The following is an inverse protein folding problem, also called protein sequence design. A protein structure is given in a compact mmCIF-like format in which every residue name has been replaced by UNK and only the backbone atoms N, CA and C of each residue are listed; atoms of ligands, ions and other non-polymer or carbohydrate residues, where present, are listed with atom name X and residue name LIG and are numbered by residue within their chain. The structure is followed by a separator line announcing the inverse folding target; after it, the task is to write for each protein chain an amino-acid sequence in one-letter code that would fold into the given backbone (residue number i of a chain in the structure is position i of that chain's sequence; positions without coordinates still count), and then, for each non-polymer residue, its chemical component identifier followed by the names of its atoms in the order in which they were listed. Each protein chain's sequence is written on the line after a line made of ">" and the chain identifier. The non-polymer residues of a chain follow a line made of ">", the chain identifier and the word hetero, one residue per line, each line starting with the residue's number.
data_IF_812737226939
#
_entry.id   IF_812737226939
#
_cell.length_a   1.000
_cell.length_b   1.000
_cell.length_c   1.000
_cell.angle_alpha   90.00
_cell.angle_beta   90.00
_cell.angle_gamma   90.00
#
_symmetry.space_group_name_H-M   'P 1'
#
loop_
_entity.id
_entity.type
_entity.pdbx_description
1 polymer ?
#
# COMPACT_ATOMS: atom_id res chain seq x y z
N UNK A 1 -33.97 10.69 -7.20
CA UNK A 1 -33.62 11.92 -6.82
C UNK A 1 -32.45 12.34 -7.71
N UNK A 2 -32.09 13.79 -8.37
CA UNK A 2 -31.60 13.62 -9.80
C UNK A 2 -30.14 12.88 -9.85
N UNK A 3 -29.52 13.04 -9.11
CA UNK A 3 -28.04 12.25 -8.25
C UNK A 3 -28.10 10.82 -8.68
N UNK A 4 -29.11 10.42 -8.43
CA UNK A 4 -28.85 8.70 -8.56
C UNK A 4 -29.28 8.55 -9.84
N UNK A 5 -30.04 9.37 -10.55
CA UNK A 5 -30.02 9.25 -11.94
C UNK A 5 -28.40 9.57 -12.89
N UNK A 6 -28.16 10.54 -12.16
CA UNK A 6 -26.90 10.78 -13.00
C UNK A 6 -25.81 9.76 -12.46
N UNK A 7 -25.62 8.90 -11.30
CA UNK A 7 -24.69 8.52 -11.61
C UNK A 7 -24.95 6.99 -11.87
N UNK A 8 -26.27 7.08 -13.01
CA UNK A 8 -26.78 5.60 -13.29
C UNK A 8 -27.17 4.69 -12.13
N UNK A 9 -27.20 4.58 -11.42
CA UNK A 9 -27.49 3.76 -9.75
C UNK A 9 -29.15 3.50 -9.32
N UNK A 10 -29.91 3.94 -10.43
CA UNK A 10 -31.57 3.42 -10.53
C UNK A 10 -31.68 2.15 -10.78
N UNK A 11 -31.03 0.98 -11.29
CA UNK A 11 -30.77 -0.53 -11.05
C UNK A 11 -29.40 -0.72 -10.75
N UNK A 12 -29.30 -1.76 -10.17
CA UNK A 12 -27.69 -1.79 -9.45
C UNK A 12 -27.76 -3.48 -10.09
N UNK A 13 -26.98 -3.68 -10.34
CA UNK A 13 -26.40 -4.98 -10.59
C UNK A 13 -26.67 -6.02 -9.25
N UNK A 14 -27.20 -7.32 -10.01
CA UNK A 14 -27.05 -8.82 -8.95
C UNK A 14 -25.98 -9.28 -9.05
N UNK A 15 -25.01 -9.14 -9.54
CA UNK A 15 -24.02 -9.93 -9.52
C UNK A 15 -22.53 -8.30 -9.88
N UNK A 16 -22.03 -8.26 -8.33
CA UNK A 16 -20.71 -7.34 -8.67
C UNK A 16 -19.21 -8.39 -8.52
N UNK A 17 -18.29 -8.18 -8.96
CA UNK A 17 -17.16 -9.02 -9.25
C UNK A 17 -16.03 -8.27 -7.70
N UNK A 18 -16.54 -6.94 -7.40
CA UNK A 18 -16.05 -6.95 -6.34
C UNK A 18 -16.39 -6.72 -5.02
N UNK A 19 -17.74 -7.55 -5.23
CA UNK A 19 -18.18 -8.15 -3.49
C UNK A 19 -19.14 -7.01 -3.19
N UNK A 20 -19.38 -6.07 -3.86
CA UNK A 20 -19.77 -4.63 -3.43
C UNK A 20 -21.73 -5.26 -3.58
N UNK A 21 -22.84 -5.48 -2.46
CA UNK A 21 -23.90 -5.76 -2.71
C UNK A 21 -24.85 -4.53 -2.37
N UNK A 22 -25.76 -4.51 -2.46
CA UNK A 22 -26.73 -3.87 -2.36
C UNK A 22 -27.24 -3.92 -1.07
N UNK A 23 -27.49 -2.78 0.20
CA UNK A 23 -28.23 -2.80 1.18
C UNK A 23 -30.00 -3.28 1.06
N UNK A 24 -29.97 -4.67 1.69
CA UNK A 24 -31.23 -5.42 1.70
C UNK A 24 -32.27 -4.66 2.64
N UNK A 25 -31.57 -4.38 3.74
CA UNK A 25 -32.64 -4.39 5.16
C UNK A 25 -33.11 -3.24 5.40
N UNK A 26 -34.41 -2.81 5.31
CA UNK A 26 -34.51 -1.48 5.65
C UNK A 26 -34.06 -0.06 6.72
N UNK A 27 -34.19 -0.61 7.62
CA UNK A 27 -32.83 -0.36 8.69
C UNK A 27 -31.55 -0.03 8.17
N UNK A 28 -30.43 -0.63 7.34
CA UNK A 28 -29.16 -0.32 7.20
C UNK A 28 -29.43 0.86 6.23
N UNK A 29 -30.94 0.34 5.25
CA UNK A 29 -30.82 1.62 3.92
C UNK A 29 -31.26 3.40 4.64
N UNK A 30 -31.72 3.09 5.84
CA UNK A 30 -32.06 4.44 6.45
C UNK A 30 -30.58 4.97 7.29
N UNK A 31 -29.95 3.99 7.77
CA UNK A 31 -28.58 4.03 8.49
C UNK A 31 -28.14 4.48 7.68
N UNK A 32 -27.53 4.26 6.13
CA UNK A 32 -27.04 4.46 5.23
C UNK A 32 -27.17 5.94 5.54
N UNK A 33 -28.59 6.54 4.76
CA UNK A 33 -29.10 7.58 3.88
C UNK A 33 -28.66 8.74 5.35
N UNK A 34 -28.53 8.24 6.71
CA UNK A 34 -28.23 9.21 7.53
C UNK A 34 -26.85 9.11 8.21
N UNK A 35 -26.24 8.33 7.76
CA UNK A 35 -24.62 8.38 7.83
C UNK A 35 -24.35 9.29 6.06
N UNK A 36 -25.01 9.33 5.00
CA UNK A 36 -24.65 9.94 4.01
C UNK A 36 -24.61 11.30 4.08
N UNK A 37 -25.90 12.09 4.80
CA UNK A 37 -26.07 13.37 5.43
C UNK A 37 -25.20 13.75 5.99
N UNK A 38 -24.71 13.25 7.37
CA UNK A 38 -23.63 13.50 8.08
C UNK A 38 -22.57 13.77 7.43
N UNK A 39 -21.71 12.76 6.29
CA UNK A 39 -21.25 13.17 5.46
C UNK A 39 -20.83 14.20 4.66
N UNK A 40 -22.20 14.80 4.00
CA UNK A 40 -22.18 15.46 3.09
C UNK A 40 -21.95 17.14 3.90
N UNK A 41 -22.98 17.15 5.23
CA UNK A 41 -22.37 17.88 5.72
C UNK A 41 -21.36 18.19 6.50
N UNK A 42 -20.70 16.96 7.05
CA UNK A 42 -18.85 17.39 7.04
C UNK A 42 -17.82 17.60 6.35
N UNK A 43 -18.19 17.63 4.76
CA UNK A 43 -17.64 17.87 3.92
C UNK A 43 -18.07 19.54 3.98
N UNK A 44 -18.86 20.20 3.89
CA UNK A 44 -19.52 20.90 3.86
C UNK A 44 -18.64 21.83 4.82
N UNK A 45 -18.57 21.42 6.34
CA UNK A 45 -17.82 22.09 7.28
C UNK A 45 -16.47 22.63 6.95
N UNK A 46 -15.65 21.60 5.99
CA UNK A 46 -14.46 21.26 5.47
C UNK A 46 -14.53 22.16 4.52
N UNK A 47 -15.38 22.66 3.50
CA UNK A 47 -15.46 23.94 3.17
C UNK A 47 -15.21 23.15 1.51
N UNK A 48 -15.55 21.73 1.37
CA UNK A 48 -15.53 20.93 0.06
C UNK A 48 -16.79 21.37 -0.68
N UNK A 49 -16.53 21.84 -1.65
CA UNK A 49 -17.94 22.20 -2.52
C UNK A 49 -18.66 21.16 -3.39
N UNK A 50 -19.76 21.60 -3.90
CA UNK A 50 -20.52 20.53 -4.58
C UNK A 50 -20.09 20.09 -5.76
N UNK A 51 -19.58 20.57 -5.94
CA UNK A 51 -18.59 20.06 -7.65
C UNK A 51 -17.53 19.08 -7.49
N UNK A 52 -16.33 19.22 -6.58
CA UNK A 52 -15.91 18.48 -5.78
C UNK A 52 -16.18 17.26 -5.07
N UNK A 53 -17.22 17.82 -4.04
CA UNK A 53 -18.02 16.35 -3.81
C UNK A 53 -18.81 15.32 -4.90
N UNK A 54 -19.28 15.75 -6.06
CA UNK A 54 -19.51 15.20 -7.02
C UNK A 54 -18.62 14.70 -7.96
N UNK A 55 -17.28 14.81 -7.99
CA UNK A 55 -16.33 13.86 -8.42
C UNK A 55 -15.84 12.98 -7.48
N UNK A 56 -15.97 12.85 -5.98
CA UNK A 56 -16.23 11.76 -5.01
C UNK A 56 -17.29 10.93 -6.04
N UNK A 57 -17.80 11.29 -5.73
CA UNK A 57 -19.60 10.33 -6.14
C UNK A 57 -19.70 9.58 -7.23
N UNK A 58 -18.82 10.49 -8.50
CA UNK A 58 -18.91 9.64 -10.08
C UNK A 58 -17.22 8.72 -9.90
N UNK A 59 -16.70 9.32 -9.20
CA UNK A 59 -15.44 7.67 -9.10
C UNK A 59 -15.84 6.58 -8.84
N UNK A 60 -16.76 6.70 -7.49
CA UNK A 60 -16.89 5.40 -6.52
C UNK A 60 -18.26 5.12 -7.42
N UNK A 61 -18.97 5.25 -8.26
CA UNK A 61 -20.14 4.97 -8.93
C UNK A 61 -19.34 4.49 -10.36
N UNK A 62 -18.33 4.70 -10.46
CA UNK A 62 -17.88 4.23 -11.59
C UNK A 62 -16.83 2.91 -10.95
N UNK A 63 -16.14 2.81 -10.27
CA UNK A 63 -15.68 1.41 -9.43
C UNK A 63 -16.75 0.74 -9.13
N UNK A 64 -17.99 0.95 -8.98
CA UNK A 64 -18.98 -0.03 -8.56
C UNK A 64 -19.82 -0.57 -10.05
N UNK A 65 -19.67 0.59 -11.28
CA UNK A 65 -20.21 -0.09 -12.26
C UNK A 65 -18.79 -1.11 -12.70
N UNK A 66 -17.74 -0.67 -12.71
CA UNK A 66 -16.98 -1.79 -13.58
C UNK A 66 -16.83 -2.99 -12.53
N UNK A 67 -17.25 -3.16 -11.47
CA UNK A 67 -17.21 -4.39 -10.93
C UNK A 67 -18.70 -4.98 -11.21
N UNK A 68 -19.86 -4.59 -11.76
CA UNK A 68 -20.64 -4.76 -12.32
C UNK A 68 -20.62 -5.72 -14.12
N UNK A 69 -19.70 -5.04 -14.19
CA UNK A 69 -19.26 -5.01 -15.58
C UNK A 69 -18.70 -6.52 -15.75
N UNK A 70 -17.39 -6.89 -14.79
CA UNK A 70 -16.50 -7.71 -14.71
C UNK A 70 -15.66 -8.13 -15.71
N UNK A 71 -15.21 -9.04 -15.78
CA UNK A 71 -13.73 -9.63 -17.13
C UNK A 71 -14.08 -10.39 -17.67
N UNK A 72 -14.08 -10.98 -18.48
CA UNK A 72 -13.53 -12.67 -19.49
C UNK A 72 -12.81 -13.23 -18.28
N UNK A 73 -13.44 -14.45 -17.90
CA UNK A 73 -12.49 -15.68 -17.88
C UNK A 73 -11.94 -16.11 -18.67
N UNK A 74 -11.99 -16.21 -19.39
CA UNK A 74 -11.05 -17.13 -20.58
C UNK A 74 -10.96 -15.67 -22.10
N UNK A 75 -10.10 -16.36 -22.63
CA UNK A 75 -9.64 -15.73 -23.97
C UNK A 75 -9.20 -14.22 -23.93
N UNK A 76 -10.06 -13.62 -25.00
CA UNK A 76 -9.26 -11.90 -25.41
C UNK A 76 -9.46 -11.34 -23.86
N UNK A 77 -9.15 -10.62 -23.03
CA UNK A 77 -8.96 -9.83 -21.86
C UNK A 77 -9.87 -8.40 -22.19
N UNK A 78 -11.14 -8.48 -21.60
CA UNK A 78 -12.33 -7.64 -22.00
C UNK A 78 -13.27 -7.34 -21.14
N UNK A 79 -14.00 -6.32 -21.30
CA UNK A 79 -15.04 -6.69 -20.07
C UNK A 79 -16.21 -7.49 -20.31
N UNK A 80 -16.70 -8.09 -19.12
CA UNK A 80 -17.90 -9.18 -19.70
C UNK A 80 -19.03 -8.80 -19.86
N UNK A 81 -19.29 -7.35 -19.46
CA UNK A 81 -21.10 -6.66 -19.52
C UNK A 81 -20.61 -5.65 -19.89
N UNK A 82 -20.97 -5.05 -21.45
CA UNK A 82 -20.35 -3.60 -21.89
C UNK A 82 -21.27 -2.35 -21.37
N UNK A 83 -22.15 -2.88 -21.15
CA UNK A 83 -23.26 -1.41 -20.79
C UNK A 83 -23.00 -1.21 -19.37
N UNK A 84 -22.65 -1.84 -18.56
CA UNK A 84 -21.92 -1.51 -17.41
C UNK A 84 -20.83 -1.00 -17.42
N UNK A 85 -20.00 -1.53 -18.27
CA UNK A 85 -19.13 -0.56 -18.67
C UNK A 85 -18.54 0.63 -19.08
N UNK A 86 -19.70 0.71 -20.16
CA UNK A 86 -20.32 1.83 -20.54
C UNK A 86 -20.50 3.06 -19.51
N UNK A 87 -21.23 2.73 -18.56
CA UNK A 87 -21.97 3.48 -17.57
C UNK A 87 -20.30 3.99 -17.34
N UNK A 88 -19.39 3.04 -16.50
CA UNK A 88 -18.37 3.42 -16.25
C UNK A 88 -17.75 4.36 -16.68
N UNK A 89 -17.34 4.19 -18.07
CA UNK A 89 -16.79 5.29 -18.95
C UNK A 89 -17.21 6.57 -18.75
N UNK A 90 -18.45 6.47 -18.93
CA UNK A 90 -19.49 7.97 -19.14
C UNK A 90 -18.96 8.84 -17.75
N UNK A 91 -18.96 8.30 -16.30
CA UNK A 91 -18.65 8.90 -15.15
C UNK A 91 -17.73 9.19 -14.84
N UNK A 92 -16.48 8.71 -15.69
CA UNK A 92 -15.20 9.16 -15.83
C UNK A 92 -14.73 9.98 -16.41
N UNK A 93 -15.61 10.01 -17.72
CA UNK A 93 -15.66 11.12 -19.31
C UNK A 93 -14.48 10.65 -19.70
N UNK A 94 -14.65 9.20 -20.16
CA UNK A 94 -13.73 8.74 -21.16
C UNK A 94 -14.51 8.34 -22.26
N UNK A 95 -14.31 7.43 -23.09
CA UNK A 95 -14.93 6.61 -24.44
C UNK A 95 -14.74 5.04 -23.63
N UNK A 96 -15.42 4.09 -23.91
CA UNK A 96 -15.33 3.07 -23.39
C UNK A 96 -14.03 2.65 -24.01
N UNK A 97 -13.66 2.44 -25.17
CA UNK A 97 -12.24 2.41 -25.76
C UNK A 97 -11.42 2.46 -25.27
N UNK A 98 -11.13 4.26 -24.77
CA UNK A 98 -10.36 4.98 -23.95
C UNK A 98 -9.94 3.90 -22.63
N UNK A 99 -11.22 3.63 -21.76
CA UNK A 99 -11.30 3.10 -20.73
C UNK A 99 -10.84 1.45 -20.50
N UNK A 100 -10.95 0.88 -22.18
CA UNK A 100 -10.89 -1.05 -22.11
C UNK A 100 -9.42 -0.75 -22.03
N UNK A 101 -9.06 0.01 -23.07
CA UNK A 101 -7.46 0.20 -23.77
C UNK A 101 -6.47 0.47 -22.30
N UNK A 102 -7.12 1.14 -21.55
CA UNK A 102 -6.07 1.76 -20.30
C UNK A 102 -6.30 0.45 -18.98
N UNK A 103 -7.39 -0.58 -19.16
CA UNK A 103 -6.95 -1.71 -18.08
C UNK A 103 -6.83 -2.82 -18.91
N UNK A 104 -6.99 -2.99 -20.01
CA UNK A 104 -6.58 -4.44 -20.34
C UNK A 104 -5.48 -4.46 -21.61
N UNK A 105 -5.33 -2.90 -22.27
CA UNK A 105 -4.63 -2.61 -23.10
C UNK A 105 -2.85 -2.59 -22.83
N UNK A 106 -2.22 -2.91 -21.62
CA UNK A 106 -0.83 -2.40 -21.39
C UNK A 106 0.01 -2.28 -22.72
N UNK A 107 0.09 -0.79 -22.67
CA UNK A 107 1.10 -0.81 -23.30
C UNK A 107 2.46 -0.83 -23.65
N UNK A 108 3.20 -2.16 -24.12
CA UNK A 108 4.68 -2.27 -23.81
C UNK A 108 5.59 -0.92 -23.83
N UNK A 109 5.25 -0.25 -22.92
CA UNK A 109 6.24 1.06 -23.14
C UNK A 109 7.84 0.18 -22.68
N UNK A 110 8.00 -0.28 -23.26
CA UNK A 110 9.56 -1.08 -23.50
C UNK A 110 10.47 0.15 -24.31
N UNK A 111 10.42 1.28 -24.00
CA UNK A 111 11.35 1.88 -24.66
C UNK A 111 10.58 4.21 -24.33
N UNK A 112 11.76 4.38 -23.31
CA UNK A 112 11.64 5.64 -23.22
C UNK A 112 10.96 5.87 -21.67
N UNK A 113 11.72 5.56 -20.69
CA UNK A 113 12.42 5.99 -19.54
C UNK A 113 13.16 6.54 -19.96
N UNK A 114 12.88 8.02 -19.40
CA UNK A 114 14.67 9.16 -20.06
C UNK A 114 15.47 8.76 -19.20
N UNK A 115 16.47 7.84 -19.97
CA UNK A 115 17.80 7.10 -19.46
C UNK A 115 18.31 8.96 -18.59
N UNK A 116 18.41 9.35 -17.46
CA UNK A 116 19.01 10.44 -16.66
C UNK A 116 20.62 10.15 -16.95
N UNK A 117 20.91 11.10 -17.63
CA UNK A 117 22.19 11.07 -18.25
C UNK A 117 23.57 10.96 -17.19
N UNK A 118 23.82 9.87 -16.61
CA UNK A 118 24.93 9.45 -15.65
C UNK A 118 25.44 8.34 -15.77
N UNK A 119 26.71 7.72 -16.17
CA UNK A 119 27.13 6.38 -16.29
C UNK A 119 26.93 5.78 -17.32
N UNK A 120 28.64 5.50 -17.94
CA UNK A 120 28.58 5.04 -19.04
C UNK A 120 28.41 3.22 -19.52
N UNK A 121 28.18 2.51 -20.67
CA UNK A 121 28.23 1.88 -21.56
C UNK A 121 29.02 0.67 -21.61
N UNK A 122 27.84 -0.35 -21.24
CA UNK A 122 28.46 -1.63 -21.63
C UNK A 122 27.64 -2.65 -22.44
N UNK A 123 28.84 -3.64 -23.57
CA UNK A 123 27.39 -3.66 -24.75
C UNK A 123 26.55 -4.18 -24.58
N UNK A 124 25.75 -4.34 -25.69
CA UNK A 124 24.63 -5.06 -26.07
C UNK A 124 24.49 -6.16 -26.24
N UNK A 125 23.34 -6.86 -25.35
CA UNK A 125 22.82 -8.41 -25.90
C UNK A 125 21.50 -7.71 -26.14
N UNK A 126 21.14 -8.39 -27.85
CA UNK A 126 20.41 -8.45 -27.99
C UNK A 126 19.35 -9.80 -28.54
N UNK A 127 18.61 -10.04 -27.05
CA UNK A 127 18.07 -10.67 -26.94
C UNK A 127 16.22 -10.47 -27.28
N UNK A 128 15.97 -11.15 -27.73
CA UNK A 128 14.19 -11.50 -28.32
C UNK A 128 13.40 -12.47 -27.54
N UNK A 129 13.16 -11.30 -26.30
CA UNK A 129 13.00 -12.23 -24.99
C UNK A 129 11.23 -11.88 -25.05
N UNK A 130 10.37 -13.31 -25.49
CA UNK A 130 8.91 -13.27 -25.14
C UNK A 130 8.48 -12.72 -23.64
N UNK A 131 7.68 -11.96 -23.57
CA UNK A 131 7.62 -11.37 -22.18
C UNK A 131 7.46 -12.30 -20.88
N UNK A 132 8.75 -12.46 -20.22
CA UNK A 132 9.02 -13.07 -19.06
C UNK A 132 8.05 -12.20 -17.61
N UNK A 133 6.80 -11.58 -18.11
CA UNK A 133 6.23 -11.09 -16.40
C UNK A 133 5.07 -12.27 -16.43
N UNK A 134 4.55 -11.80 -15.19
CA UNK A 134 3.34 -13.00 -14.85
C UNK A 134 2.14 -12.33 -15.83
N UNK A 135 1.14 -13.08 -16.42
CA UNK A 135 0.51 -12.59 -17.27
C UNK A 135 -0.84 -13.14 -16.82
N UNK A 136 -1.07 -11.35 -16.19
CA UNK A 136 -2.28 -11.13 -15.19
C UNK A 136 -3.72 -11.45 -16.16
N UNK A 137 -4.61 -11.93 -15.12
CA UNK A 137 -5.79 -12.35 -15.53
C UNK A 137 -6.61 -10.84 -16.02
N UNK A 138 -7.81 -11.07 -16.97
CA UNK A 138 -8.64 -10.07 -16.83
C UNK A 138 -9.28 -9.56 -16.07
N UNK A 139 -9.62 -10.35 -14.95
CA UNK A 139 -10.22 -9.86 -13.54
C UNK A 139 -9.13 -9.07 -12.83
N UNK A 140 -7.85 -9.23 -12.18
CA UNK A 140 -6.24 -9.06 -12.04
C UNK A 140 -6.88 -7.23 -12.44
N UNK A 141 -6.65 -7.32 -13.78
CA UNK A 141 -6.33 -6.07 -14.50
C UNK A 141 -7.69 -5.06 -14.26
N UNK A 142 -8.61 -5.62 -14.11
CA UNK A 142 -9.71 -4.93 -13.82
C UNK A 142 -9.94 -3.50 -12.26
N UNK A 143 -9.57 -4.92 -11.30
CA UNK A 143 -9.36 -4.90 -10.00
C UNK A 143 -8.32 -3.99 -9.78
N UNK A 144 -7.21 -3.99 -10.83
CA UNK A 144 -5.86 -2.92 -10.36
C UNK A 144 -6.26 -1.82 -10.57
N UNK A 145 -7.43 -1.61 -12.39
CA UNK A 145 -8.00 -0.02 -11.95
C UNK A 145 -8.75 0.67 -11.33
N UNK A 146 -9.73 -0.18 -10.80
CA UNK A 146 -10.52 -0.18 -9.26
C UNK A 146 -9.79 0.46 -8.43
N UNK A 147 -8.71 -0.11 -7.88
CA UNK A 147 -7.86 0.04 -7.05
C UNK A 147 -6.97 1.20 -7.42
N UNK A 148 -6.24 1.70 -8.45
CA UNK A 148 -5.99 2.73 -8.55
C UNK A 148 -6.90 3.55 -8.93
N UNK A 149 -7.87 3.57 -9.28
CA UNK A 149 -9.49 4.72 -8.83
C UNK A 149 -9.70 5.08 -7.40
N UNK A 150 -10.01 4.14 -6.68
CA UNK A 150 -9.46 4.39 -5.25
C UNK A 150 -8.46 5.05 -4.61
N UNK A 151 -7.72 4.88 -4.83
CA UNK A 151 -6.07 5.13 -4.53
C UNK A 151 -6.40 7.01 -4.80
N UNK A 152 -6.72 7.24 -6.08
CA UNK A 152 -6.47 8.62 -6.70
C UNK A 152 -7.45 9.51 -5.59
N UNK A 153 -8.87 8.93 -5.66
CA UNK A 153 -9.85 9.90 -4.91
C UNK A 153 -9.44 9.68 -3.22
N UNK A 154 -9.01 8.31 -2.60
CA UNK A 154 -8.60 8.75 -1.26
C UNK A 154 -7.77 9.62 -1.20
N UNK A 155 -6.52 10.05 -1.76
CA UNK A 155 -5.65 11.12 -2.13
C UNK A 155 -5.89 12.19 -2.08
N UNK A 156 -6.97 12.29 -3.45
CA UNK A 156 -8.01 13.61 -2.96
C UNK A 156 -8.25 13.97 -1.42
N UNK A 157 -9.09 12.94 -1.03
CA UNK A 157 -10.02 13.10 0.10
C UNK A 157 -8.79 14.01 1.14
N UNK A 158 -7.50 13.21 1.03
CA UNK A 158 -6.91 13.30 1.89
C UNK A 158 -5.92 15.29 1.65
N UNK A 159 -6.32 16.06 0.55
CA UNK A 159 -5.49 17.29 0.20
C UNK A 159 -6.40 17.81 0.36
N UNK A 160 -7.96 17.67 0.50
CA UNK A 160 -9.24 18.38 0.48
C UNK A 160 -8.88 18.79 1.56
N UNK A 161 -9.18 17.66 3.00
CA UNK A 161 -9.35 17.74 3.80
C UNK A 161 -7.30 18.96 4.41
N UNK A 162 -6.40 18.64 4.13
CA UNK A 162 -5.53 19.28 4.18
C UNK A 162 -5.84 20.83 3.90
N UNK A 163 -6.00 20.79 2.62
CA UNK A 163 -6.20 22.05 2.55
C UNK A 163 -7.01 23.11 3.47
N UNK A 164 -8.17 22.06 3.84
CA UNK A 164 -9.22 23.26 5.10
C UNK A 164 -8.42 23.17 6.11
N UNK A 165 -7.60 22.28 6.42
CA UNK A 165 -6.74 22.57 7.91
C UNK A 165 -5.46 23.29 7.45
N UNK A 166 -5.52 23.69 6.69
CA UNK A 166 -3.64 24.39 6.22
C UNK A 166 -3.74 25.99 6.87
N UNK A 167 -3.26 25.78 7.93
CA UNK A 167 -2.65 27.64 8.34
C UNK A 167 -1.75 28.40 7.59
N UNK A 168 -1.89 29.35 7.59
CA UNK A 168 -1.53 30.45 6.64
C UNK A 168 0.06 30.98 7.70
N UNK A 169 0.33 30.34 9.21
CA UNK A 169 0.61 31.38 10.52
C UNK A 169 1.94 29.92 10.54
N UNK A 170 2.63 30.60 10.87
CA UNK A 170 4.48 30.18 11.03
C UNK A 170 3.71 29.26 12.87
N UNK A 171 4.26 27.87 12.92
CA UNK A 171 4.15 27.01 13.75
C UNK A 171 5.18 27.63 14.73
N UNK A 172 4.98 27.44 15.95
CA UNK A 172 6.27 27.76 16.92
C UNK A 172 7.03 26.44 17.31
N UNK A 173 5.59 25.10 17.30
CA UNK A 173 5.75 24.18 17.39
C UNK A 173 4.99 23.08 16.58
N UNK A 174 4.97 21.91 16.73
CA UNK A 174 3.89 20.64 16.35
C UNK A 174 4.07 19.94 16.87
N UNK A 175 2.65 19.00 17.06
CA UNK A 175 2.95 17.88 17.94
C UNK A 175 1.93 16.74 16.96
N UNK A 176 2.64 15.89 16.65
CA UNK A 176 2.21 14.54 15.80
C UNK A 176 1.28 13.57 16.86
N UNK A 177 0.44 12.92 16.26
CA UNK A 177 -0.51 11.64 17.39
C UNK A 177 -0.53 11.25 15.69
N UNK A 178 -0.37 9.87 16.43
CA UNK A 178 -0.39 8.57 15.85
C UNK A 178 -1.25 7.55 16.35
N UNK A 179 -2.33 7.59 15.26
CA UNK A 179 -3.22 6.95 14.99
C UNK A 179 -3.48 5.62 14.67
N UNK A 180 -3.07 4.37 15.19
CA UNK A 180 -3.11 3.00 14.25
C UNK A 180 -4.03 2.04 14.27
N UNK A 181 -4.10 1.26 13.40
CA UNK A 181 -5.54 0.33 13.79
C UNK A 181 -5.14 -0.50 14.99
N UNK A 182 -4.30 -0.66 15.77
CA UNK A 182 -3.18 -1.34 16.69
C UNK A 182 -2.93 -3.03 16.40
N UNK A 183 -2.67 -3.85 17.32
CA UNK A 183 -2.55 -5.37 16.76
C UNK A 183 -3.58 -6.08 16.47
N UNK A 184 -3.75 -7.26 15.50
CA UNK A 184 -4.04 -8.22 15.39
C UNK A 184 -3.47 -9.51 15.37
N UNK A 185 -4.58 -10.18 16.01
CA UNK A 185 -5.00 -11.57 16.38
C UNK A 185 -6.30 -12.20 16.45
N UNK A 186 -6.83 -12.91 15.33
CA UNK A 186 -7.95 -13.40 14.80
C UNK A 186 -8.08 -14.61 15.83
N UNK A 187 -7.16 -15.36 16.46
CA UNK A 187 -6.85 -16.19 17.17
C UNK A 187 -8.12 -16.11 18.70
N UNK A 188 -6.89 -15.11 18.92
CA UNK A 188 -7.20 -14.08 20.33
C UNK A 188 -9.00 -13.33 19.97
N UNK A 189 -8.99 -13.20 18.76
CA UNK A 189 -10.67 -12.10 18.52
C UNK A 189 -12.08 -13.57 18.31
N UNK A 190 -11.11 -15.19 18.72
CA UNK A 190 -12.34 -16.29 18.78
C UNK A 190 -12.58 -17.24 16.85
N UNK A 191 -11.27 -16.75 16.02
CA UNK A 191 -11.26 -16.96 14.59
C UNK A 191 -10.51 -17.72 14.30
N UNK A 192 -10.66 -19.03 14.06
CA UNK A 192 -9.30 -20.16 13.68
C UNK A 192 -8.49 -19.97 12.46
N UNK A 193 -8.90 -19.12 11.98
CA UNK A 193 -7.89 -18.34 10.57
C UNK A 193 -6.84 -17.91 11.28
N UNK A 194 -5.90 -18.63 10.17
CA UNK A 194 -4.80 -17.35 9.74
C UNK A 194 -5.05 -16.24 9.44
N UNK A 195 -3.97 -14.85 9.90
CA UNK A 195 -3.82 -13.65 10.27
C UNK A 195 -3.47 -13.10 8.35
N UNK A 196 -4.05 -12.49 7.86
CA UNK A 196 -3.47 -11.89 6.33
C UNK A 196 -2.65 -11.38 6.04
N UNK A 197 -1.72 -10.53 5.02
CA UNK A 197 -0.77 -9.79 4.71
C UNK A 197 -1.34 -8.35 5.00
N UNK A 198 -2.05 -8.09 5.23
CA UNK A 198 -2.74 -6.27 5.64
C UNK A 198 -2.85 -6.67 7.37
N UNK A 199 -3.25 -7.50 7.85
CA UNK A 199 -3.16 -7.39 9.40
C UNK A 199 -1.87 -7.72 9.93
N UNK A 200 -0.78 -8.32 9.28
CA UNK A 200 0.80 -8.61 9.01
C UNK A 200 1.08 -7.36 9.27
N UNK A 201 0.72 -6.33 8.57
CA UNK A 201 1.54 -4.91 8.06
C UNK A 201 0.93 -3.92 9.01
N UNK A 202 -0.31 -4.63 9.70
CA UNK A 202 -0.60 -3.83 10.45
C UNK A 202 -0.07 -3.77 12.15
N UNK A 203 0.61 -5.17 11.88
CA UNK A 203 1.44 -5.87 13.45
C UNK A 203 2.76 -5.47 13.48
N UNK A 204 3.51 -5.31 12.13
CA UNK A 204 4.98 -4.78 11.56
C UNK A 204 4.80 -3.33 11.87
N UNK A 205 3.79 -2.26 11.94
CA UNK A 205 3.53 -1.14 12.19
C UNK A 205 4.15 -1.35 13.38
N UNK A 206 2.84 -1.92 14.57
CA UNK A 206 3.09 -1.79 16.14
C UNK A 206 4.05 -2.28 16.49
N UNK A 207 4.80 -3.16 16.08
CA UNK A 207 5.85 -3.58 16.53
C UNK A 207 7.30 -2.65 16.35
N UNK A 208 7.44 -1.96 15.08
CA UNK A 208 8.00 -0.57 14.83
C UNK A 208 7.93 0.33 15.61
N UNK A 209 6.14 0.66 16.37
CA UNK A 209 6.09 1.41 17.08
C UNK A 209 6.80 1.30 18.60
N UNK A 210 6.75 -0.05 19.06
CA UNK A 210 6.86 -0.41 20.12
C UNK A 210 9.02 -0.29 20.07
N UNK A 211 9.39 -0.90 19.03
CA UNK A 211 10.60 -0.95 18.88
C UNK A 211 11.45 0.87 19.58
N UNK A 212 10.54 1.78 18.22
CA UNK A 212 10.88 3.51 18.74
C UNK A 212 10.69 3.65 20.20
N UNK A 213 9.63 3.38 20.66
CA UNK A 213 9.32 3.41 22.13
C UNK A 213 10.45 3.15 23.47
N UNK A 214 10.76 1.43 22.79
CA UNK A 214 11.99 0.62 23.64
C UNK A 214 12.99 1.66 23.55
N UNK A 215 13.34 1.91 21.79
CA UNK A 215 14.68 3.09 21.57
C UNK A 215 14.52 4.41 22.26
N UNK A 216 13.76 4.96 22.52
CA UNK A 216 13.89 6.48 22.99
C UNK A 216 13.49 6.74 24.37
N UNK A 217 13.30 5.57 25.04
CA UNK A 217 12.74 5.63 26.50
C UNK A 217 13.65 4.77 27.57
N UNK A 218 14.16 3.49 26.86
CA UNK A 218 14.97 2.94 27.88
C UNK A 218 16.92 3.20 26.74
N UNK A 219 17.26 2.55 25.72
CA UNK A 219 18.36 2.72 25.40
C UNK A 219 18.99 4.32 25.22
N UNK A 220 18.04 5.29 24.81
CA UNK A 220 18.86 6.48 24.50
C UNK A 220 19.27 6.89 25.97
N UNK A 221 17.87 7.07 26.55
CA UNK A 221 18.22 7.52 28.38
C UNK A 221 19.52 7.13 28.91
N UNK A 222 19.45 5.68 29.14
CA UNK A 222 20.28 4.56 29.30
C UNK A 222 21.78 5.46 28.62
N UNK A 223 22.20 5.65 27.49
CA UNK A 223 23.60 5.95 26.96
C UNK A 223 23.54 7.52 27.57
N UNK A 224 22.90 7.83 27.41
CA UNK A 224 22.72 9.56 27.89
C UNK A 224 22.59 9.35 29.93
N UNK A 225 22.64 8.52 30.41
CA UNK A 225 23.25 8.23 31.93
C UNK A 225 25.02 7.81 32.04
N UNK A 226 25.23 7.06 31.25
CA UNK A 226 26.70 6.72 30.55
C UNK A 226 27.12 8.36 30.75
N UNK A 227 27.05 8.67 29.61
CA UNK A 227 27.79 9.72 28.85
C UNK A 227 27.60 10.98 30.36
N UNK A 228 26.98 11.31 30.93
CA UNK A 228 26.81 11.46 32.56
C UNK A 228 27.30 11.40 33.52
N UNK A 229 27.87 10.41 33.35
CA UNK A 229 29.04 9.55 34.33
C UNK A 229 27.79 8.77 35.46
N UNK A 230 26.86 8.60 35.44
CA UNK A 230 25.75 8.29 36.41
C UNK A 230 25.55 6.82 36.44
N UNK A 231 26.17 6.18 37.44
CA UNK A 231 26.59 5.03 38.25
C UNK A 231 24.51 4.13 38.15
N UNK A 232 24.42 3.51 37.26
CA UNK A 232 23.41 2.61 37.34
C UNK A 232 23.01 1.27 37.66
N UNK A 233 23.08 1.15 38.89
CA UNK A 233 22.88 -0.76 39.55
C UNK A 233 21.69 -1.66 38.51
N UNK A 234 22.06 -2.22 37.52
CA UNK A 234 20.80 -2.53 36.58
C UNK A 234 21.34 -3.94 37.04
N UNK A 235 20.35 -4.84 37.71
CA UNK A 235 20.73 -6.51 37.65
C UNK A 235 20.59 -6.86 35.91
N UNK A 236 20.70 -8.18 34.93
CA UNK A 236 21.32 -7.75 33.78
C UNK A 236 20.20 -8.30 33.26
N UNK A 237 19.33 -6.81 32.74
CA UNK A 237 18.43 -6.68 31.96
C UNK A 237 19.12 -7.75 30.41
N UNK A 238 18.99 -8.96 29.77
CA UNK A 238 19.51 -9.64 29.17
C UNK A 238 18.72 -9.34 27.88
N UNK A 239 19.38 -8.26 26.51
CA UNK A 239 18.67 -7.92 25.58
C UNK A 239 17.70 -8.59 25.18
N UNK A 240 16.53 -9.12 24.98
CA UNK A 240 15.50 -10.23 24.23
C UNK A 240 15.64 -10.49 22.88
N UNK A 241 16.67 -11.22 22.27
CA UNK A 241 16.64 -11.19 21.20
C UNK A 241 16.08 -11.61 19.92
N UNK A 242 14.79 -11.45 20.36
CA UNK A 242 13.47 -12.07 19.42
C UNK A 242 13.57 -10.68 18.75
N UNK A 243 14.16 -10.39 17.20
CA UNK A 243 14.21 -9.19 16.33
C UNK A 243 12.84 -9.34 15.30
N UNK A 244 11.34 -9.43 15.85
CA UNK A 244 10.29 -9.91 15.13
C UNK A 244 10.51 -8.71 13.89
N UNK A 245 11.08 -7.36 14.06
CA UNK A 245 11.25 -6.09 13.01
C UNK A 245 11.86 -7.10 11.78
N UNK A 246 13.23 -6.93 12.21
CA UNK A 246 13.95 -7.80 11.12
C UNK A 246 13.73 -9.18 10.37
N UNK A 247 12.79 -10.04 10.92
CA UNK A 247 12.15 -11.16 10.40
C UNK A 247 11.24 -10.36 9.05
N UNK A 248 10.58 -9.47 9.54
CA UNK A 248 9.82 -8.76 8.22
C UNK A 248 10.77 -7.87 7.33
N UNK A 249 11.46 -6.84 7.74
CA UNK A 249 11.88 -5.28 7.21
C UNK A 249 13.78 -5.91 7.30
N UNK A 250 14.49 -6.84 7.76
CA UNK A 250 16.18 -6.51 7.33
C UNK A 250 16.42 -6.22 6.16
N UNK A 251 17.15 -4.91 6.34
CA UNK A 251 17.80 -4.73 4.70
C UNK A 251 18.96 -5.13 4.75
N UNK A 252 19.63 -5.46 3.53
CA UNK A 252 20.84 -5.44 3.33
C UNK A 252 21.62 -4.62 3.42
N UNK A 253 22.77 -4.93 4.27
CA UNK A 253 24.02 -4.56 4.64
C UNK A 253 24.53 -3.95 3.48
N UNK A 254 24.93 -4.23 2.26
CA UNK A 254 25.57 -3.37 1.04
C UNK A 254 24.66 -2.11 0.32
N UNK A 255 24.11 -1.42 0.96
CA UNK A 255 23.46 -0.32 0.45
C UNK A 255 24.65 0.65 -0.94
N UNK A 256 25.76 0.46 -0.97
CA UNK A 256 26.83 0.93 -0.84
C UNK A 256 28.03 0.48 -2.35
N UNK A 257 27.87 -0.72 -2.52
CA UNK A 257 28.89 -1.64 -3.60
C UNK A 257 28.08 -2.22 -4.22
N UNK A 258 27.92 -2.25 -5.55
CA UNK A 258 27.60 -3.43 -6.60
C UNK A 258 28.07 -4.19 -6.94
N UNK A 259 28.57 -5.43 -5.83
CA UNK A 259 29.43 -6.38 -5.82
C UNK A 259 27.94 -7.58 -5.71
N UNK A 260 28.55 -8.72 -6.82
CA UNK A 260 27.22 -9.45 -7.43
C UNK A 260 26.71 -10.31 -5.46
N UNK A 261 25.06 -10.30 -5.99
CA UNK A 261 24.37 -10.63 -4.40
C UNK A 261 24.83 -11.90 -4.18
N UNK A 262 25.13 -12.06 -3.39
CA UNK A 262 25.79 -13.19 -2.04
C UNK A 262 24.08 -14.06 -1.66
N UNK A 263 23.86 -14.96 -1.94
CA UNK A 263 22.30 -15.84 -2.09
C UNK A 263 22.41 -15.90 -0.30
N UNK A 264 23.19 -15.56 0.22
CA UNK A 264 23.56 -15.70 1.94
C UNK A 264 23.66 -15.02 3.01
N UNK A 265 23.20 -13.96 2.61
CA UNK A 265 22.23 -12.94 3.17
C UNK A 265 21.14 -12.68 3.90
N UNK A 266 20.63 -12.39 5.05
CA UNK A 266 19.32 -12.55 5.97
C UNK A 266 18.61 -11.33 5.20
N UNK A 267 17.52 -12.02 4.86
CA UNK A 267 16.69 -10.94 4.40
C UNK A 267 15.14 -10.99 4.90
N UNK A 268 14.66 -9.68 4.74
CA UNK A 268 13.34 -9.69 5.58
C UNK A 268 12.16 -10.23 4.80
N UNK A 269 11.02 -10.58 5.00
CA UNK A 269 9.87 -11.13 4.71
C UNK A 269 9.55 -10.57 3.46
N UNK A 270 9.46 -8.85 3.63
CA UNK A 270 9.03 -7.85 2.77
C UNK A 270 10.05 -7.74 1.69
N UNK A 271 10.83 -8.25 1.66
CA UNK A 271 11.91 -8.32 0.35
C UNK A 271 12.29 -10.01 0.06
N UNK A 272 11.96 -10.32 0.42
CA UNK A 272 11.98 -12.27 -0.01
C UNK A 272 10.34 -12.30 -0.99
N UNK A 273 9.26 -11.72 -0.40
CA UNK A 273 8.38 -11.58 -1.19
C UNK A 273 8.17 -10.96 -2.25
N UNK A 274 9.64 -9.86 -2.92
CA UNK A 274 9.39 -9.19 -4.23
C UNK A 274 10.42 -9.92 -4.80
N UNK A 275 11.32 -10.58 -4.41
CA UNK A 275 12.14 -11.28 -5.26
C UNK A 275 11.42 -12.92 -5.63
N UNK A 276 10.52 -13.52 -4.76
CA UNK A 276 10.12 -14.31 -5.16
C UNK A 276 9.11 -14.09 -6.17
N UNK A 277 8.62 -13.49 -6.30
CA UNK A 277 7.08 -13.02 -6.81
C UNK A 277 8.16 -12.83 -8.70
N UNK A 278 9.80 -12.76 -8.72
CA UNK A 278 10.18 -12.48 -10.06
C UNK A 278 10.68 -14.06 -10.35
N UNK A 279 10.74 -14.57 -9.64
CA UNK A 279 11.10 -16.23 -9.87
C UNK A 279 9.86 -16.93 -10.84
N UNK A 280 10.18 -17.56 -12.19
CA UNK A 280 9.42 -18.21 -12.76
C UNK A 280 8.71 -19.68 -11.62
N UNK A 281 7.06 -19.39 -12.16
CA UNK A 281 6.53 -20.81 -11.05
C UNK A 281 6.71 -20.40 -9.41
N UNK A 282 7.00 -19.35 -8.94
CA UNK A 282 7.10 -18.89 -7.57
C UNK A 282 5.59 -19.50 -6.86
N UNK A 283 6.06 -19.94 -5.58
CA UNK A 283 5.41 -20.55 -4.38
C UNK A 283 5.30 -20.17 -3.55
N UNK A 284 4.42 -19.72 -2.08
CA UNK A 284 4.25 -19.34 -1.08
C UNK A 284 5.21 -20.43 -0.01
N UNK A 285 5.04 -21.72 -0.74
CA UNK A 285 6.41 -22.80 0.08
C UNK A 285 7.35 -22.41 -0.14
N UNK A 286 8.00 -22.12 -1.01
CA UNK A 286 9.49 -21.46 -1.33
C UNK A 286 9.70 -20.32 -1.04
N UNK A 287 9.12 -19.21 -0.61
CA UNK A 287 9.21 -18.32 -0.06
C UNK A 287 9.37 -18.66 2.04
N UNK A 288 8.34 -19.38 2.11
CA UNK A 288 8.51 -19.50 3.48
C UNK A 288 9.81 -20.52 3.77
N UNK A 289 10.38 -21.16 3.02
CA UNK A 289 11.44 -22.11 3.26
C UNK A 289 12.87 -21.23 3.53
N UNK A 290 12.81 -20.63 2.60
CA UNK A 290 13.41 -19.12 2.30
C UNK A 290 13.51 -17.95 3.89
N UNK A 291 12.52 -18.36 4.16
CA UNK A 291 12.20 -17.14 5.45
C UNK A 291 12.69 -18.11 6.58
N UNK A 292 12.37 -18.84 6.55
CA UNK A 292 12.53 -19.99 7.49
C UNK A 292 14.24 -20.25 7.88
N UNK A 293 15.28 -20.40 6.21
CA UNK A 293 16.37 -20.58 6.40
C UNK A 293 17.10 -19.33 7.06
N UNK A 294 16.40 -18.61 7.36
CA UNK A 294 17.04 -17.24 8.02
C UNK A 294 16.64 -16.99 9.46
N UNK A 295 15.72 -17.28 9.24
CA UNK A 295 14.94 -16.88 10.68
C UNK A 295 14.41 -17.92 11.85
N UNK A 296 14.12 -18.87 11.28
CA UNK A 296 13.31 -20.34 11.46
C UNK A 296 14.47 -20.67 12.66
N UNK A 297 14.03 -21.68 13.66
CA UNK A 297 14.49 -22.16 15.11
C UNK A 297 15.74 -23.07 13.93
N UNK A 298 16.53 -22.93 14.94
CA UNK A 298 17.52 -23.60 14.49
C UNK A 298 18.35 -25.15 15.60
N UNK A 299 18.84 -25.82 14.93
CA UNK A 299 18.63 -27.62 15.82
C UNK A 299 19.98 -26.96 16.95
N UNK A 300 18.70 -27.63 17.99
CA UNK A 300 19.27 -26.87 19.42
C UNK A 300 18.47 -25.85 20.30
N UNK A 301 17.68 -24.89 19.45
CA UNK A 301 16.75 -23.90 19.77
C UNK A 301 16.26 -24.57 20.75
N UNK A 302 16.12 -23.62 22.39
CA UNK A 302 15.21 -23.54 23.50
C UNK A 302 14.04 -22.67 22.73
N UNK A 303 12.88 -23.40 22.75
CA UNK A 303 11.57 -22.52 22.58
C UNK A 303 11.68 -20.98 22.80
N UNK A 304 11.76 -20.02 22.13
CA UNK A 304 11.68 -18.76 22.06
C UNK A 304 13.08 -17.74 21.69
N UNK A 305 14.15 -18.14 20.96
CA UNK A 305 14.86 -17.57 20.61
C UNK A 305 15.09 -17.24 19.30
N UNK A 306 14.42 -18.01 18.10
CA UNK A 306 13.81 -17.69 16.81
C UNK A 306 12.59 -16.99 16.91
N UNK A 307 12.71 -16.00 15.88
CA UNK A 307 11.03 -15.12 15.90
C UNK A 307 10.31 -16.13 15.32
N UNK A 308 9.96 -16.79 14.39
CA UNK A 308 9.32 -17.48 13.75
C UNK A 308 9.21 -19.03 14.24
N UNK A 309 7.74 -19.71 14.02
CA UNK A 309 7.89 -20.77 14.50
C UNK A 309 7.15 -21.49 13.34
N UNK A 310 7.15 -23.02 13.05
CA UNK A 310 6.07 -23.71 11.49
C UNK A 310 4.83 -23.89 12.22
N UNK A 311 4.19 -23.69 11.18
CA UNK A 311 2.57 -24.28 11.46
C UNK A 311 2.43 -25.71 11.59
N UNK A 312 1.38 -25.95 12.10
CA UNK A 312 0.81 -27.32 11.20
C UNK A 312 0.02 -27.28 10.06
N UNK A 313 -0.85 -26.02 9.68
CA UNK A 313 -1.77 -25.92 8.98
C UNK A 313 -0.51 -25.36 7.47
N UNK A 314 -0.93 -25.87 6.40
CA UNK A 314 -0.15 -25.59 5.01
C UNK A 314 0.01 -24.35 5.26
N UNK A 315 1.21 -23.88 4.18
CA UNK A 315 0.62 -22.02 3.79
C UNK A 315 0.95 -21.19 5.41
N UNK A 316 1.33 -21.75 6.34
CA UNK A 316 0.92 -20.92 7.56
C UNK A 316 2.30 -20.73 8.57
N UNK A 317 2.44 -19.71 9.10
CA UNK A 317 4.00 -19.64 9.92
C UNK A 317 3.19 -18.69 11.28
N UNK A 318 3.90 -19.28 12.16
CA UNK A 318 3.93 -18.09 13.59
C UNK A 318 5.00 -17.19 13.93
N UNK A 319 4.87 -16.30 13.67
CA UNK A 319 5.69 -14.50 13.97
C UNK A 319 5.59 -14.64 15.54
N UNK A 320 6.39 -14.53 16.33
CA UNK A 320 6.50 -13.90 17.60
C UNK A 320 6.53 -12.30 17.79
N UNK A 321 5.52 -12.04 17.94
CA UNK A 321 5.19 -10.28 18.36
C UNK A 321 5.35 -9.92 19.94
N UNK A 322 5.53 -8.55 20.00
CA UNK A 322 6.23 -8.22 21.45
C UNK A 322 7.02 -9.05 22.22
N UNK A 323 7.96 -9.44 21.49
CA UNK A 323 9.41 -9.57 21.91
C UNK A 323 8.85 -11.32 22.40
N UNK A 324 8.06 -11.82 21.50
CA UNK A 324 8.17 -13.21 21.33
C UNK A 324 7.02 -13.31 22.39
N UNK A 325 6.25 -12.86 23.19
CA UNK A 325 5.06 -12.78 24.26
C UNK A 325 3.89 -12.91 22.91
N UNK A 326 3.43 -12.95 22.03
CA UNK A 326 2.04 -12.86 21.25
C UNK A 326 2.38 -13.83 20.26
N UNK A 327 2.23 -14.55 19.97
CA UNK A 327 2.48 -15.41 18.07
C UNK A 327 1.49 -15.50 17.75
N UNK A 328 1.46 -14.72 16.30
CA UNK A 328 0.38 -14.97 15.46
C UNK A 328 0.70 -15.62 14.56
N UNK A 329 -0.05 -16.58 14.09
CA UNK A 329 0.10 -17.71 13.04
C UNK A 329 -0.89 -16.82 11.59
N UNK A 330 0.09 -16.90 10.84
CA UNK A 330 -0.11 -16.34 9.25
C UNK A 330 -0.61 -16.76 8.44
N UNK A 331 -1.08 -16.96 7.35
CA UNK A 331 -1.68 -17.78 5.95
C UNK A 331 -0.85 -16.68 5.18
N UNK A 332 -0.12 -17.25 4.33
CA UNK A 332 0.48 -16.68 3.80
C UNK A 332 -0.11 -16.77 2.08
N UNK A 333 -1.31 -17.64 2.06
CA UNK A 333 -2.05 -18.04 0.47
C UNK A 333 -2.30 -16.78 -0.16
N UNK A 334 -1.53 -16.69 -1.20
CA UNK A 334 -1.77 -15.20 -2.61
C UNK A 334 -0.96 -14.41 -1.67
N UNK A 335 -0.12 -14.15 -1.28
CA UNK A 335 0.95 -13.09 -0.64
C UNK A 335 1.66 -12.80 -1.92
N UNK A 336 2.08 -13.54 -2.37
CA UNK A 336 3.27 -12.93 -3.88
C UNK A 336 1.87 -12.66 -5.00
N UNK A 337 0.67 -12.08 -4.99
CA UNK A 337 -0.43 -11.06 -5.56
C UNK A 337 -0.19 -9.74 -5.06
N UNK A 338 0.27 -9.28 -3.88
CA UNK A 338 1.07 -7.94 -3.94
C UNK A 338 2.05 -7.48 -4.34
N UNK A 339 2.91 -8.29 -4.97
CA UNK A 339 4.55 -7.96 -5.06
C UNK A 339 3.99 -7.53 -7.18
N UNK A 340 3.06 -8.22 -7.60
CA UNK A 340 2.55 -8.16 -8.95
C UNK A 340 1.94 -6.72 -9.12
N UNK A 341 3.21 -6.52 -10.02
CA UNK A 341 2.82 -4.87 -10.95
C UNK A 341 1.73 -4.73 -11.34
N UNK A 342 0.70 -4.30 -11.49
CA UNK A 342 -0.69 -4.09 -12.27
C UNK A 342 -0.54 -2.81 -12.72
N UNK A 343 -0.38 -3.37 -14.36
CA UNK A 343 -0.40 -1.79 -15.20
C UNK A 343 -1.59 -1.05 -15.37
N UNK A 344 -2.92 -1.63 -14.76
CA UNK A 344 -4.04 -1.00 -15.08
C UNK A 344 -3.66 0.17 -14.07
N UNK A 345 -3.85 -0.50 -12.60
CA UNK A 345 -3.42 0.89 -11.55
C UNK A 345 -2.65 2.03 -11.65
N UNK A 346 -1.53 1.95 -12.47
CA UNK A 346 -0.91 2.89 -13.03
C UNK A 346 -1.63 4.12 -14.24
N UNK A 347 -2.56 3.31 -15.02
CA UNK A 347 -2.90 3.98 -16.06
C UNK A 347 -4.51 5.01 -15.21
N UNK A 348 -4.76 4.45 -13.71
CA UNK A 348 -5.81 5.14 -13.07
C UNK A 348 -5.61 6.96 -13.24
N UNK A 349 -4.13 7.50 -12.44
CA UNK A 349 -4.31 8.75 -12.17
C UNK A 349 -4.29 9.54 -13.89
N UNK A 350 -3.93 9.55 -15.02
CA UNK A 350 -4.28 9.62 -16.21
C UNK A 350 -5.37 9.58 -16.90
N UNK A 351 -6.14 8.41 -16.77
CA UNK A 351 -7.62 8.44 -17.21
C UNK A 351 -8.28 9.97 -16.40
N UNK A 352 -8.20 9.98 -15.25
CA UNK A 352 -8.64 10.79 -14.08
C UNK A 352 -7.89 12.50 -14.85
N UNK A 353 -6.71 12.24 -15.11
CA UNK A 353 -5.91 13.91 -15.65
C UNK A 353 -6.92 14.43 -17.48
N UNK A 354 -7.01 13.06 -18.15
CA UNK A 354 -7.26 13.43 -19.41
C UNK A 354 -8.90 13.11 -19.75
N UNK A 355 -9.50 13.24 -18.42
CA UNK A 355 -11.32 13.54 -18.40
C UNK A 355 -11.58 14.43 -18.92
N UNK A 356 -12.64 14.13 -20.16
CA UNK A 356 -13.35 15.25 -21.19
C UNK A 356 -14.46 16.01 -20.09
N UNK A 357 -14.47 15.89 -18.53
CA UNK A 357 -15.72 16.18 -17.49
C UNK A 357 -14.23 16.71 -17.06
N UNK A 358 -14.67 18.29 -17.31
CA UNK A 358 -13.43 19.08 -16.33
C UNK A 358 -13.35 19.36 -14.94
N UNK A 359 -14.50 19.26 -14.83
CA UNK A 359 -14.80 19.19 -12.97
C UNK A 359 -13.95 17.69 -12.81
N UNK A 360 -13.46 17.19 -13.15
CA UNK A 360 -12.63 15.77 -12.69
C UNK A 360 -11.22 16.23 -13.17
N UNK A 361 -11.03 16.04 -14.24
CA UNK A 361 -9.41 16.71 -14.87
C UNK A 361 -9.10 18.13 -13.91
N UNK A 362 -9.57 18.78 -13.62
CA UNK A 362 -9.23 19.78 -13.07
C UNK A 362 -8.96 20.00 -11.29
N UNK A 363 -9.58 18.62 -10.83
CA UNK A 363 -8.75 18.30 -9.63
C UNK A 363 -7.75 17.30 -9.73
N UNK A 364 -7.46 17.08 -10.95
CA UNK A 364 -6.11 16.04 -10.94
C UNK A 364 -4.96 16.48 -11.94
N UNK A 365 -4.65 17.44 -12.58
CA UNK A 365 -3.77 18.71 -13.30
C UNK A 365 -2.90 18.69 -12.87
N UNK A 366 -3.19 19.71 -11.65
CA UNK A 366 -2.03 20.49 -11.06
C UNK A 366 -1.15 18.87 -10.19
N UNK A 367 -1.56 18.02 -9.73
CA UNK A 367 -0.82 16.74 -9.22
C UNK A 367 -0.16 15.77 -10.13
N UNK A 368 0.33 15.87 -11.03
CA UNK A 368 1.36 15.45 -12.60
C UNK A 368 2.49 15.63 -11.86
N UNK A 369 2.80 15.22 -11.03
CA UNK A 369 4.49 15.47 -10.65
C UNK A 369 5.02 16.01 -9.29
N UNK A 370 3.79 15.79 -8.09
CA UNK A 370 4.10 15.64 -7.17
C UNK A 370 4.08 14.19 -6.89
N UNK A 371 5.61 13.79 -7.39
CA UNK A 371 6.39 12.55 -6.89
C UNK A 371 5.61 11.70 -5.52
N UNK A 372 4.79 10.87 -5.69
CA UNK A 372 3.92 9.98 -4.68
C UNK A 372 4.84 10.51 -3.81
N UNK A 373 4.30 11.37 -2.48
CA UNK A 373 4.17 11.39 -0.94
C UNK A 373 3.73 10.14 -0.52
N UNK A 374 4.14 9.45 0.09
CA UNK A 374 3.80 7.83 0.43
C UNK A 374 2.56 8.50 1.10
N UNK A 375 1.39 8.36 0.80
CA UNK A 375 0.19 8.54 1.18
C UNK A 375 0.29 10.17 1.01
N UNK A 376 -0.71 10.76 0.47
CA UNK A 376 -0.74 12.28 0.45
C UNK A 376 -1.46 13.07 1.84
N UNK A 377 -1.03 11.93 3.00
CA UNK A 377 -1.51 12.27 4.60
C UNK A 377 -0.31 13.07 5.69
N UNK A 378 0.91 13.25 4.98
CA UNK A 378 1.67 14.00 6.61
C UNK A 378 1.37 15.43 6.33
N UNK A 379 0.65 15.81 6.72
CA UNK A 379 -0.40 17.19 7.19
C UNK A 379 1.20 18.07 7.88
N UNK A 380 1.25 19.38 6.89
CA UNK A 380 2.29 20.50 6.57
C UNK A 380 3.65 20.39 5.80
N UNK A 381 3.52 19.16 4.83
CA UNK A 381 4.28 19.42 3.93
C UNK A 381 3.99 20.10 2.82
N UNK A 382 2.80 20.73 2.55
CA UNK A 382 2.27 21.80 1.78
C UNK A 382 2.69 23.00 2.08
N UNK A 383 3.08 23.42 3.47
CA UNK A 383 3.62 24.58 3.85
C UNK A 383 5.06 25.25 3.56
N UNK A 384 5.21 26.55 2.84
CA UNK A 384 6.43 27.47 2.34
C UNK A 384 6.95 27.16 3.63
N UNK A 385 6.64 26.63 4.61
CA UNK A 385 8.10 27.08 5.68
C UNK A 385 9.37 26.45 5.53
N UNK A 386 10.18 27.09 6.04
CA UNK A 386 11.73 26.31 6.10
C UNK A 386 11.49 25.05 6.65
N UNK A 387 10.62 24.94 7.74
CA UNK A 387 10.47 23.44 8.70
C UNK A 387 9.84 22.68 8.11
N UNK A 388 8.85 23.02 7.43
CA UNK A 388 7.92 22.27 6.25
C UNK A 388 8.99 21.67 5.21
N UNK A 389 9.38 22.60 4.58
CA UNK A 389 10.64 22.22 3.64
C UNK A 389 11.49 20.89 4.34
N UNK A 390 12.11 21.84 5.00
CA UNK A 390 12.87 20.15 6.08
C UNK A 390 12.69 19.01 6.21
N UNK A 391 11.84 19.18 6.92
CA UNK A 391 10.70 17.75 7.08
C UNK A 391 10.71 17.39 5.66
N UNK A 392 9.99 17.51 4.90
CA UNK A 392 10.09 16.93 3.36
C UNK A 392 11.13 16.53 2.55
N UNK A 393 12.03 17.56 2.84
CA UNK A 393 13.47 17.34 2.34
C UNK A 393 13.81 16.22 2.68
N UNK A 394 14.31 15.93 4.55
CA UNK A 394 14.60 14.98 5.09
C UNK A 394 13.83 13.60 4.70
N UNK A 395 12.47 13.31 4.89
CA UNK A 395 11.61 12.51 4.35
C UNK A 395 11.99 12.32 2.88
N UNK A 396 11.95 13.18 2.07
CA UNK A 396 12.31 12.81 0.78
C UNK A 396 13.74 12.09 0.61
N UNK A 397 14.83 12.46 1.02
CA UNK A 397 16.25 11.70 1.25
C UNK A 397 15.93 10.51 2.23
N UNK A 398 15.19 10.04 2.63
CA UNK A 398 14.91 9.06 3.40
C UNK A 398 14.36 8.22 2.18
N UNK A 399 13.35 8.64 1.30
CA UNK A 399 12.84 8.02 0.07
C UNK A 399 13.44 8.39 -1.32
N UNK A 400 14.18 8.54 -1.73
CA UNK A 400 15.06 8.92 -3.05
C UNK A 400 16.64 8.57 -2.98
N UNK A 401 16.79 7.91 -2.04
CA UNK A 401 18.36 7.18 -1.24
C UNK A 401 17.81 5.64 -1.79
N UNK A 402 18.93 4.78 -1.30
CA UNK A 402 19.03 3.37 -1.51
C UNK A 402 17.85 2.58 -2.07
N UNK A 403 17.66 1.22 -1.15
CA UNK A 403 16.17 0.70 -2.10
C UNK A 403 15.24 1.39 -2.17
N UNK A 404 14.96 2.33 -1.63
CA UNK A 404 13.57 3.20 -2.21
C UNK A 404 13.41 3.61 -3.24
N UNK A 405 15.08 3.82 -3.70
CA UNK A 405 14.75 4.57 -5.36
C UNK A 405 14.67 3.36 -6.50
N UNK A 406 15.02 2.10 -5.85
CA UNK A 406 14.97 0.91 -6.95
C UNK A 406 13.65 0.17 -7.09
N UNK A 407 12.55 0.46 -6.34
CA UNK A 407 11.60 0.05 -5.86
C UNK A 407 10.53 0.46 -5.79
N UNK A 408 10.39 2.07 -6.13
CA UNK A 408 9.39 3.32 -5.74
C UNK A 408 7.88 2.65 -5.73
N UNK A 409 8.06 1.40 -6.80
CA UNK A 409 6.49 0.82 -7.29
C UNK A 409 5.93 -0.18 -6.30
N UNK A 410 6.84 -1.17 -5.35
CA UNK A 410 6.34 -2.09 -4.57
C UNK A 410 5.65 -1.72 -3.76
N UNK A 411 4.82 -2.38 -3.46
CA UNK A 411 3.55 -2.19 -2.34
C UNK A 411 4.57 -2.53 -0.74
N UNK A 412 5.08 -3.41 -0.87
CA UNK A 412 5.59 -4.15 -0.12
C UNK A 412 6.60 -3.03 0.95
N UNK A 413 7.13 -2.35 -0.34
CA UNK A 413 8.58 -1.53 0.19
C UNK A 413 7.71 -0.04 0.68
N UNK A 414 6.56 0.37 0.19
CA UNK A 414 6.03 1.25 0.27
C UNK A 414 5.33 1.26 2.02
N UNK A 415 5.06 -0.12 1.91
CA UNK A 415 4.38 0.04 3.81
C UNK A 415 5.85 0.02 4.64
N UNK A 416 7.18 -0.38 4.29
CA UNK A 416 8.01 -0.49 5.07
C UNK A 416 8.12 0.53 5.03
N UNK A 417 8.37 2.11 4.30
CA UNK A 417 9.00 3.21 4.13
C UNK A 417 8.03 4.45 3.96
N UNK A 418 6.42 3.72 4.46
CA UNK A 418 5.38 4.77 5.49
C UNK A 418 5.81 4.76 7.12
N UNK A 419 5.98 3.22 7.27
CA UNK A 419 6.26 3.09 8.71
C UNK A 419 7.59 3.77 9.00
N UNK A 420 8.40 3.92 8.44
CA UNK A 420 10.30 3.95 8.94
C UNK A 420 9.81 5.73 8.64
N UNK A 421 8.22 6.56 8.30
CA UNK A 421 8.48 7.93 7.65
C UNK A 421 7.85 8.82 8.77
#
# INVERSE_FOLDING_TARGET
>A
GTLRTELHLNHLAENNVFGIVPLAKPEEKQKASQQFSKLQTAMKVLGISPEEQKVCWLILAAIYHLGAAGATKAGRRQFARHEWAQKAAYLLGCSLEELSSAIFKHQHKGGTLQRSTSFRQGPEESSLGDGTGPKLSALECLEGMASGLYSELFTLLVSLVNRALKSSQHSLCSMMIVDTPGFQNPEQGGSARGASFEELCHNYAQDRLQRLFHECTFVQELERYKEENIELSFDDLEPTVNDSVAAVDQASHQSLVRSLARTDEARGLLWLLEEEALVPGATEDALLERLFSYYGPQEGDKKGQSPLLRSSKPHHFLLGHSHGTNWVEYNVAGWLSYTKQNPATQNAPRLLQDSQKKIISNLFLGRAGSATVLSGSIAGLEGGSQLALRRATSMRKTFTTGMAAVKKKSLCIQIKLQVDA
#
